data_IF_496122110905
#
_entry.id   IF_496122110905
#
_cell.length_a   1.000
_cell.length_b   1.000
_cell.length_c   1.000
_cell.angle_alpha   90.00
_cell.angle_beta   90.00
_cell.angle_gamma   90.00
#
_symmetry.space_group_name_H-M   'P 1'
#
loop_
_entity.id
_entity.type
_entity.pdbx_description
1 polymer ?
#
# COMPACT_ATOMS: atom_id res chain seq x y z
N UNK A 1 26.82 51.78 39.15
CA UNK A 1 26.77 52.52 38.24
C UNK A 1 26.01 52.31 37.45
N UNK A 2 24.32 52.62 37.72
CA UNK A 2 23.87 53.88 37.07
C UNK A 2 23.94 53.98 35.91
N UNK A 3 22.99 53.94 35.06
CA UNK A 3 21.26 54.87 35.41
C UNK A 3 20.28 54.64 34.67
N UNK A 4 19.03 54.16 34.78
CA UNK A 4 18.15 55.00 34.24
C UNK A 4 17.52 55.71 32.96
N UNK A 5 16.03 55.22 32.64
CA UNK A 5 15.34 56.40 32.09
C UNK A 5 14.51 55.43 31.08
N UNK A 6 13.23 55.59 31.72
CA UNK A 6 12.25 56.70 31.28
C UNK A 6 11.66 56.95 30.16
N UNK A 7 10.70 57.02 29.37
CA UNK A 7 9.33 57.02 29.44
C UNK A 7 8.22 57.18 28.48
N UNK A 8 7.16 57.43 28.67
CA UNK A 8 5.64 57.82 27.86
C UNK A 8 5.86 57.35 26.35
N UNK A 9 4.58 56.80 26.12
CA UNK A 9 2.99 57.02 26.63
C UNK A 9 1.90 57.48 25.60
N UNK A 10 0.96 57.43 25.51
CA UNK A 10 -0.43 57.62 24.35
C UNK A 10 -0.02 56.73 23.41
N UNK A 11 -1.69 56.05 23.24
CA UNK A 11 -2.75 56.45 23.67
C UNK A 11 -3.84 57.35 22.36
N UNK A 12 -4.83 56.34 22.74
CA UNK A 12 -6.02 56.61 21.47
C UNK A 12 -6.48 55.87 20.61
N UNK A 13 -7.37 55.47 19.96
CA UNK A 13 -8.71 55.98 20.27
C UNK A 13 -9.42 54.69 19.59
N UNK A 14 -10.57 54.56 19.87
CA UNK A 14 -11.80 54.08 19.31
C UNK A 14 -12.37 54.47 18.23
N UNK A 15 -12.69 53.55 16.94
CA UNK A 15 -13.90 53.84 16.79
C UNK A 15 -14.60 53.13 15.98
N UNK A 16 -16.09 52.41 16.26
CA UNK A 16 -16.99 52.56 15.52
C UNK A 16 -17.81 52.87 15.19
N UNK A 17 -17.99 52.57 13.87
CA UNK A 17 -19.46 53.07 13.10
C UNK A 17 -20.59 52.55 13.08
N UNK A 18 -21.30 52.88 13.90
CA UNK A 18 -22.94 52.99 13.82
C UNK A 18 -24.11 52.04 12.66
N UNK A 19 -24.29 51.14 13.31
CA UNK A 19 -25.57 50.43 12.29
C UNK A 19 -26.95 51.42 12.32
N UNK A 20 -26.82 51.85 10.93
CA UNK A 20 -28.70 52.25 11.01
C UNK A 20 -28.74 52.44 9.41
N UNK A 21 -29.24 51.59 8.25
CA UNK A 21 -30.49 52.00 7.53
C UNK A 21 -31.07 50.62 7.22
N UNK A 22 -32.14 50.17 7.80
CA UNK A 22 -33.08 49.39 7.27
C UNK A 22 -33.95 49.96 5.92
N UNK A 23 -33.70 49.47 4.79
CA UNK A 23 -34.57 49.50 3.47
C UNK A 23 -35.54 47.86 3.57
N UNK A 24 -36.74 48.23 3.63
CA UNK A 24 -37.78 47.51 3.17
C UNK A 24 -37.96 47.17 1.69
N UNK A 25 -37.59 46.62 1.09
CA UNK A 25 -38.66 46.11 -0.27
C UNK A 25 -39.23 44.90 -0.07
N UNK A 26 -40.54 44.92 -0.59
CA UNK A 26 -41.94 44.05 -0.52
C UNK A 26 -41.68 42.99 -1.42
N UNK A 27 -42.32 42.45 -1.32
CA UNK A 27 -42.58 41.00 -2.42
C UNK A 27 -44.01 41.26 -3.47
N UNK A 28 -43.22 40.89 -5.20
CA UNK A 28 -44.36 40.32 -5.68
C UNK A 28 -43.61 40.57 -7.01
N UNK A 29 -43.38 39.72 -7.82
CA UNK A 29 -43.64 39.24 -9.39
C UNK A 29 -43.79 37.77 -9.39
N UNK A 30 -44.48 37.42 -9.56
CA UNK A 30 -44.72 36.07 -10.31
C UNK A 30 -44.66 35.92 -11.89
N UNK A 31 -43.55 35.23 -12.16
CA UNK A 31 -42.83 34.86 -13.72
C UNK A 31 -44.23 33.40 -14.07
N UNK A 32 -44.97 33.95 -14.99
CA UNK A 32 -45.79 32.89 -15.62
C UNK A 32 -45.49 31.73 -15.94
N UNK A 33 -45.71 30.69 -15.52
CA UNK A 33 -45.65 29.19 -16.20
C UNK A 33 -45.55 28.85 -17.24
N UNK A 34 -45.05 28.47 -18.16
CA UNK A 34 -44.39 27.95 -19.44
C UNK A 34 -45.07 26.44 -19.77
N UNK A 35 -46.46 26.65 -19.93
CA UNK A 35 -46.99 25.14 -20.64
C UNK A 35 -46.26 24.46 -21.57
N UNK A 36 -45.84 23.03 -21.25
CA UNK A 36 -45.10 22.73 -22.47
C UNK A 36 -46.07 21.45 -23.25
N UNK A 37 -47.01 22.23 -24.15
CA UNK A 37 -48.00 21.87 -25.33
C UNK A 37 -48.00 22.72 -26.57
N UNK A 38 -46.68 22.74 -27.28
CA UNK A 38 -46.29 22.80 -28.50
C UNK A 38 -46.56 21.91 -29.49
N UNK A 39 -47.57 21.53 -30.38
CA UNK A 39 -47.89 20.65 -30.92
C UNK A 39 -46.78 20.74 -32.14
N UNK A 40 -45.90 19.79 -32.06
CA UNK A 40 -45.18 19.73 -33.39
C UNK A 40 -46.06 19.32 -34.69
N UNK A 41 -45.78 19.57 -35.61
CA UNK A 41 -46.53 19.45 -37.67
C UNK A 41 -46.63 18.13 -37.74
N UNK A 42 -47.56 17.25 -38.12
CA UNK A 42 -47.42 15.98 -38.75
C UNK A 42 -46.10 15.12 -39.28
N UNK A 43 -45.77 16.09 -40.14
CA UNK A 43 -44.73 15.92 -41.11
C UNK A 43 -43.35 15.45 -40.15
N UNK A 44 -42.89 16.16 -38.83
CA UNK A 44 -41.88 15.84 -38.08
C UNK A 44 -41.80 14.04 -37.68
N UNK A 45 -43.09 13.89 -37.09
CA UNK A 45 -43.36 12.50 -36.69
C UNK A 45 -43.30 11.26 -37.63
N UNK A 46 -43.32 11.71 -38.59
CA UNK A 46 -43.28 10.46 -40.11
C UNK A 46 -41.96 9.95 -40.07
N UNK A 47 -40.86 11.07 -40.06
CA UNK A 47 -39.19 10.64 -40.26
C UNK A 47 -38.33 10.95 -38.68
N UNK A 48 -38.88 10.59 -37.42
CA UNK A 48 -38.14 10.44 -36.29
C UNK A 48 -37.47 9.32 -35.84
N UNK A 49 -37.87 8.17 -36.68
CA UNK A 49 -37.00 6.96 -36.30
C UNK A 49 -35.71 6.81 -37.19
N UNK A 50 -36.12 7.78 -38.41
CA UNK A 50 -34.58 7.33 -39.62
C UNK A 50 -33.61 8.66 -39.20
N UNK A 51 -34.39 9.73 -38.34
CA UNK A 51 -32.99 10.97 -37.62
C UNK A 51 -32.39 10.02 -36.45
N UNK A 52 -32.93 9.07 -36.32
CA UNK A 52 -31.56 8.41 -35.42
C UNK A 52 -30.72 7.40 -35.78
N UNK A 53 -31.14 6.76 -36.91
CA UNK A 53 -30.22 5.71 -37.44
C UNK A 53 -29.49 6.58 -38.39
N UNK A 54 -29.40 8.04 -39.22
CA UNK A 54 -28.37 8.49 -40.00
C UNK A 54 -27.22 9.35 -38.72
N UNK A 55 -28.45 10.10 -37.62
CA UNK A 55 -27.05 10.43 -36.60
C UNK A 55 -26.02 9.76 -36.13
N UNK A 56 -26.88 8.22 -35.63
CA UNK A 56 -25.68 7.03 -35.21
C UNK A 56 -24.61 6.85 -36.19
N UNK A 57 -24.89 6.65 -37.17
CA UNK A 57 -23.96 6.34 -38.36
C UNK A 57 -22.92 7.74 -39.10
N UNK A 58 -23.34 8.64 -38.63
CA UNK A 58 -22.46 9.83 -38.58
C UNK A 58 -21.37 10.37 -37.58
N UNK A 59 -22.37 10.22 -36.40
CA UNK A 59 -21.45 9.69 -35.52
C UNK A 59 -20.27 8.96 -35.13
N UNK A 60 -19.98 7.63 -36.01
CA UNK A 60 -19.46 6.73 -36.27
C UNK A 60 -18.28 6.80 -37.09
N UNK A 61 -18.58 7.71 -37.87
CA UNK A 61 -17.69 8.08 -39.16
C UNK A 61 -16.89 9.30 -39.04
N UNK A 62 -16.57 9.79 -37.77
CA UNK A 62 -16.20 11.05 -37.76
C UNK A 62 -14.95 10.85 -36.63
N UNK A 63 -14.72 9.80 -36.40
CA UNK A 63 -13.69 9.45 -35.35
C UNK A 63 -12.34 8.11 -35.86
N UNK A 64 -12.36 8.21 -37.38
CA UNK A 64 -11.98 7.91 -37.72
C UNK A 64 -10.24 8.07 -38.05
N UNK A 65 -9.80 9.02 -37.06
CA UNK A 65 -8.55 9.56 -37.38
C UNK A 65 -7.87 9.32 -36.63
N UNK A 66 -6.32 8.84 -37.49
CA UNK A 66 -5.12 7.69 -36.63
C UNK A 66 -4.95 8.25 -35.44
N UNK A 67 -5.51 7.35 -34.47
CA UNK A 67 -4.83 7.23 -33.07
C UNK A 67 -4.67 5.82 -32.94
N UNK A 68 -3.84 4.91 -32.65
CA UNK A 68 -4.22 3.95 -32.22
C UNK A 68 -4.34 3.71 -30.85
N UNK A 69 -5.28 3.73 -31.12
CA UNK A 69 -6.61 3.23 -29.64
C UNK A 69 -5.92 1.97 -29.15
N UNK A 70 -4.91 1.34 -28.27
CA UNK A 70 -4.60 0.21 -28.04
C UNK A 70 -6.15 -0.28 -26.79
N UNK A 71 -7.07 -0.53 -27.92
CA UNK A 71 -7.81 -1.00 -27.00
C UNK A 71 -7.18 -1.91 -26.16
N UNK A 72 -6.77 -2.04 -24.88
CA UNK A 72 -6.93 -2.78 -23.54
C UNK A 72 -8.11 -4.20 -24.02
N UNK A 73 -7.51 -5.05 -24.40
CA UNK A 73 -8.57 -6.26 -24.17
C UNK A 73 -9.08 -6.70 -22.62
N UNK A 74 -9.77 -6.78 -23.14
CA UNK A 74 -10.47 -6.80 -21.26
C UNK A 74 -9.74 -8.14 -20.72
N UNK A 75 -9.07 -8.38 -19.36
CA UNK A 75 -8.53 -9.16 -19.43
C UNK A 75 -9.37 -10.27 -19.21
N UNK A 76 -8.81 -11.47 -19.70
CA UNK A 76 -9.87 -12.54 -19.44
C UNK A 76 -9.72 -12.69 -18.06
N UNK A 77 -11.47 -12.80 -17.64
CA UNK A 77 -11.99 -13.04 -16.32
C UNK A 77 -11.31 -13.92 -15.41
N UNK A 78 -10.47 -13.70 -14.61
CA UNK A 78 -9.34 -14.67 -13.95
C UNK A 78 -10.73 -15.68 -13.31
N UNK A 79 -11.26 -17.16 -13.46
CA UNK A 79 -11.95 -17.63 -12.90
C UNK A 79 -11.85 -17.70 -11.26
N UNK A 80 -12.93 -17.21 -10.66
CA UNK A 80 -13.22 -17.22 -9.20
C UNK A 80 -12.79 -18.97 -9.01
N UNK A 81 -11.45 -18.74 -8.30
CA UNK A 81 -10.87 -20.34 -7.46
C UNK A 81 -11.95 -20.45 -6.65
N UNK A 82 -12.20 -21.41 -6.13
CA UNK A 82 -13.30 -22.17 -5.32
C UNK A 82 -12.31 -22.05 -4.00
N UNK A 83 -12.09 -22.17 -3.39
CA UNK A 83 -11.69 -21.88 -2.11
C UNK A 83 -11.16 -23.17 -1.66
N UNK A 84 -10.11 -23.64 -1.69
CA UNK A 84 -10.03 -25.20 -0.81
C UNK A 84 -8.89 -25.57 0.21
N UNK A 85 -8.98 -25.39 0.99
CA UNK A 85 -8.42 -25.53 2.36
C UNK A 85 -6.53 -26.69 1.79
N UNK A 86 -5.78 -25.53 2.37
CA UNK A 86 -4.46 -25.85 2.16
C UNK A 86 -3.76 -27.46 2.55
N UNK A 87 -4.19 -28.32 1.73
CA UNK A 87 -4.11 -29.76 2.26
C UNK A 87 -2.99 -30.15 2.95
N UNK A 88 -3.25 -30.46 4.16
CA UNK A 88 -2.30 -30.99 5.37
C UNK A 88 -1.22 -29.90 5.86
N UNK A 89 -2.15 -28.63 5.91
CA UNK A 89 -1.53 -27.33 6.60
C UNK A 89 -1.23 -27.20 7.79
N UNK A 90 -0.08 -27.59 8.70
CA UNK A 90 -0.31 -27.55 10.13
C UNK A 90 -0.09 -25.86 10.77
N UNK A 91 -0.77 -25.06 9.63
CA UNK A 91 -0.49 -23.81 10.05
C UNK A 91 -1.54 -22.96 10.92
N UNK A 92 -1.41 -22.61 11.88
CA UNK A 92 -2.44 -22.21 13.12
C UNK A 92 -2.09 -20.31 13.21
N UNK A 93 -1.05 -19.86 12.60
CA UNK A 93 -0.67 -18.65 13.12
C UNK A 93 -0.08 -18.35 11.38
N UNK A 94 -0.80 -17.16 11.01
CA UNK A 94 -0.08 -16.49 10.02
C UNK A 94 0.41 -14.68 10.44
N UNK A 95 1.49 -14.43 10.11
CA UNK A 95 1.95 -13.16 10.68
C UNK A 95 2.54 -12.53 9.42
N UNK A 96 2.13 -11.58 8.35
CA UNK A 96 2.44 -10.43 7.42
C UNK A 96 3.20 -9.69 8.56
N UNK A 97 4.23 -9.10 7.98
CA UNK A 97 5.10 -8.02 7.97
C UNK A 97 5.52 -7.04 7.04
N UNK A 98 4.68 -5.91 7.20
CA UNK A 98 4.83 -5.09 5.44
C UNK A 98 5.59 -3.91 6.18
N UNK A 99 7.34 -4.13 5.65
CA UNK A 99 7.83 -2.50 5.58
C UNK A 99 7.65 -1.80 4.15
N UNK A 100 8.65 -0.59 4.45
CA UNK A 100 8.13 0.51 3.21
C UNK A 100 9.23 0.49 2.30
N UNK A 101 9.35 0.53 1.11
CA UNK A 101 9.58 1.38 0.05
C UNK A 101 10.53 1.04 -0.27
N UNK A 102 10.66 -0.88 -0.90
CA UNK A 102 12.11 -1.17 -1.13
C UNK A 102 11.51 -1.98 -2.77
N UNK A 103 12.71 -2.01 -3.44
CA UNK A 103 12.84 -3.12 -4.82
C UNK A 103 13.43 -4.61 -4.31
N UNK A 104 13.01 -5.53 -5.03
CA UNK A 104 14.02 -6.33 -4.93
C UNK A 104 15.82 -6.37 -5.22
N UNK A 105 15.33 -5.45 -6.55
CA UNK A 105 17.27 -5.48 -6.59
C UNK A 105 17.60 -4.13 -5.59
N UNK A 106 16.90 -3.51 -5.41
CA UNK A 106 17.81 -2.51 -4.08
C UNK A 106 18.13 -3.24 -2.93
N UNK A 107 17.20 -4.37 -2.19
CA UNK A 107 17.39 -4.93 -0.68
C UNK A 107 18.26 -6.00 -1.70
N UNK A 108 18.02 -6.96 -2.30
CA UNK A 108 18.82 -8.53 -2.41
C UNK A 108 19.78 -8.10 -3.77
N UNK A 109 20.41 -6.68 -4.27
CA UNK A 109 20.87 -7.14 -5.35
C UNK A 109 22.57 -8.38 -5.07
N UNK A 110 22.45 -8.70 -6.26
CA UNK A 110 23.63 -9.82 -5.83
C UNK A 110 23.29 -11.42 -5.39
N UNK A 111 21.96 -11.56 -4.68
CA UNK A 111 21.76 -12.27 -3.94
C UNK A 111 22.03 -13.96 -4.78
N UNK A 112 22.67 -14.82 -3.84
CA UNK A 112 22.88 -16.00 -5.26
C UNK A 112 21.42 -16.94 -4.81
N UNK A 113 21.20 -17.07 -6.63
CA UNK A 113 20.24 -17.64 -7.29
C UNK A 113 18.86 -16.92 -7.21
N UNK A 114 19.20 -15.52 -7.09
CA UNK A 114 17.84 -14.98 -7.23
C UNK A 114 18.35 -14.01 -8.53
N UNK A 115 17.39 -13.72 -9.30
CA UNK A 115 17.49 -12.91 -10.57
C UNK A 115 17.17 -11.22 -10.29
N UNK A 116 18.93 -10.93 -10.41
CA UNK A 116 19.00 -9.40 -9.83
C UNK A 116 19.97 -8.35 -10.97
N UNK A 117 19.71 -7.48 -11.30
CA UNK A 117 21.04 -6.74 -12.11
C UNK A 117 21.96 -6.17 -11.60
N UNK A 118 22.93 -6.21 -12.22
CA UNK A 118 24.06 -5.05 -11.89
C UNK A 118 24.24 -3.54 -12.53
N UNK A 119 23.27 -3.02 -13.45
CA UNK A 119 22.90 -1.93 -13.88
C UNK A 119 21.57 -1.84 -14.93
N UNK A 120 20.87 -0.43 -15.18
CA UNK A 120 19.68 -0.25 -15.57
C UNK A 120 20.24 0.29 -17.22
N UNK A 121 18.96 0.64 -17.75
CA UNK A 121 18.99 1.42 -18.80
C UNK A 121 18.32 3.01 -18.48
N UNK A 122 18.72 3.57 -18.99
CA UNK A 122 17.80 4.61 -18.73
C UNK A 122 18.18 5.95 -20.32
N UNK A 123 17.17 6.49 -20.92
CA UNK A 123 17.06 7.09 -22.53
C UNK A 123 18.21 6.02 -23.09
N UNK A 124 18.55 5.07 -23.33
CA UNK A 124 19.51 4.13 -23.91
C UNK A 124 20.88 4.44 -23.63
N UNK A 125 21.15 4.69 -22.55
CA UNK A 125 22.40 4.56 -21.57
C UNK A 125 22.33 3.55 -20.32
N UNK A 126 23.34 2.50 -20.63
CA UNK A 126 23.67 1.87 -19.33
C UNK A 126 23.70 2.58 -18.13
N UNK A 127 23.19 2.67 -16.78
CA UNK A 127 23.62 3.36 -15.52
C UNK A 127 23.87 1.81 -14.71
N UNK A 128 25.13 1.78 -13.94
CA UNK A 128 25.48 0.90 -13.22
C UNK A 128 24.81 1.00 -11.46
N UNK A 129 24.23 0.03 -11.04
CA UNK A 129 23.83 0.16 -9.73
C UNK A 129 24.84 0.48 -8.62
N UNK A 130 24.76 1.12 -7.73
CA UNK A 130 25.91 1.72 -6.93
C UNK A 130 25.15 1.72 -5.59
N UNK A 131 26.04 1.55 -4.43
CA UNK A 131 25.82 1.77 -3.17
C UNK A 131 25.04 2.98 -2.69
N UNK A 132 23.99 2.61 -2.04
CA UNK A 132 23.52 3.52 -1.50
C UNK A 132 23.04 2.85 0.08
N UNK A 133 23.14 3.42 1.35
CA UNK A 133 22.84 3.38 2.79
C UNK A 133 21.21 3.18 2.97
N UNK A 134 21.27 2.43 3.85
CA UNK A 134 20.02 2.20 4.24
C UNK A 134 19.36 3.19 4.44
N UNK A 135 19.69 3.92 5.52
CA UNK A 135 19.54 5.54 6.04
C UNK A 135 19.83 6.68 5.06
N UNK A 136 19.72 6.41 3.75
CA UNK A 136 19.74 7.60 3.07
C UNK A 136 18.49 8.19 3.28
N UNK A 137 18.89 9.69 3.15
CA UNK A 137 17.32 10.53 3.50
C UNK A 137 16.84 11.28 2.25
N UNK A 138 17.41 10.57 0.70
CA UNK A 138 16.58 11.09 -0.38
C UNK A 138 15.95 10.00 -0.37
N UNK A 139 14.44 10.00 -0.85
CA UNK A 139 13.29 9.62 -0.83
C UNK A 139 12.84 9.99 -2.22
N UNK A 140 12.88 8.93 -3.45
CA UNK A 140 12.56 8.93 -4.89
C UNK A 140 11.03 8.68 -4.69
N UNK A 141 10.50 9.97 -5.73
CA UNK A 141 9.53 10.01 -6.28
C UNK A 141 8.86 8.96 -6.49
N UNK A 142 7.68 7.97 -6.28
CA UNK A 142 7.38 6.56 -6.20
C UNK A 142 5.93 6.60 -6.14
N UNK A 143 5.08 7.69 -6.51
CA UNK A 143 3.88 8.26 -7.08
C UNK A 143 3.31 7.19 -7.93
N UNK A 144 1.41 7.40 -8.30
CA UNK A 144 1.42 6.09 -9.52
C UNK A 144 1.89 6.99 -10.14
N UNK A 145 2.20 8.63 -10.79
CA UNK A 145 2.64 9.16 -11.88
C UNK A 145 3.89 9.16 -12.51
N UNK A 146 4.45 8.71 -11.14
CA UNK A 146 5.91 8.00 -11.70
C UNK A 146 6.45 6.66 -11.97
N UNK A 147 5.40 5.87 -11.12
CA UNK A 147 5.20 4.54 -11.85
C UNK A 147 5.41 4.12 -13.35
N UNK A 148 4.15 4.36 -13.74
CA UNK A 148 4.47 5.09 -15.16
C UNK A 148 5.44 5.58 -15.87
N UNK A 149 6.08 6.67 -15.77
CA UNK A 149 7.22 7.22 -16.36
C UNK A 149 8.37 6.35 -16.02
N UNK A 150 8.53 5.22 -14.99
CA UNK A 150 9.60 4.18 -14.66
C UNK A 150 9.87 3.75 -15.49
N UNK A 151 8.44 2.88 -15.62
CA UNK A 151 7.61 1.51 -16.32
C UNK A 151 8.26 1.92 -17.96
N UNK A 152 7.71 3.34 -18.76
CA UNK A 152 8.07 3.48 -19.78
C UNK A 152 7.86 2.57 -20.99
N UNK A 153 6.13 1.78 -20.88
CA UNK A 153 5.62 1.01 -21.64
C UNK A 153 6.71 -0.43 -22.07
N UNK A 154 7.09 -0.60 -20.55
CA UNK A 154 8.12 -2.23 -21.19
C UNK A 154 9.13 -1.72 -21.10
N UNK A 155 9.35 -0.54 -21.27
CA UNK A 155 11.04 -0.29 -21.18
C UNK A 155 11.86 -0.17 -20.34
N UNK A 156 11.11 -0.33 -19.12
CA UNK A 156 11.87 0.12 -17.66
C UNK A 156 13.18 0.63 -17.52
N UNK A 157 12.99 2.26 -18.46
CA UNK A 157 14.25 2.79 -18.66
C UNK A 157 13.94 4.27 -17.79
N UNK A 158 12.98 4.44 -17.55
CA UNK A 158 12.68 5.79 -16.81
C UNK A 158 12.87 6.44 -15.81
N UNK A 159 13.43 5.32 -14.89
CA UNK A 159 13.11 5.39 -13.16
C UNK A 159 14.14 7.00 -12.99
N UNK A 160 15.39 7.46 -13.70
CA UNK A 160 15.56 8.44 -14.04
C UNK A 160 14.76 9.88 -13.55
N UNK A 161 13.79 9.44 -14.63
CA UNK A 161 13.10 10.78 -14.94
C UNK A 161 12.06 11.71 -14.08
N UNK A 162 12.41 10.93 -12.24
CA UNK A 162 11.74 11.75 -11.30
C UNK A 162 12.54 12.85 -10.79
N UNK A 163 13.59 13.36 -11.65
CA UNK A 163 14.38 14.32 -11.10
C UNK A 163 15.57 14.57 -10.21
N UNK A 164 15.90 13.17 -10.07
CA UNK A 164 16.54 13.10 -9.08
C UNK A 164 18.01 12.23 -9.48
N UNK A 165 18.28 12.30 -10.86
CA UNK A 165 18.97 11.81 -11.92
C UNK A 165 19.45 10.33 -11.80
N UNK A 166 20.24 9.20 -11.22
CA UNK A 166 20.81 8.10 -10.93
C UNK A 166 20.24 7.67 -10.16
N UNK A 167 20.07 8.35 -8.97
CA UNK A 167 19.85 7.93 -7.56
C UNK A 167 18.97 6.64 -7.61
N UNK A 168 18.11 6.36 -8.13
CA UNK A 168 17.27 5.54 -8.09
C UNK A 168 18.11 3.83 -8.97
N UNK A 169 18.90 4.22 -9.53
CA UNK A 169 20.20 3.10 -9.54
C UNK A 169 20.76 2.59 -8.53
N UNK A 170 20.09 2.05 -7.58
CA UNK A 170 21.24 1.89 -5.96
C UNK A 170 20.47 0.70 -5.76
N UNK A 171 21.41 0.21 -5.01
CA UNK A 171 21.32 -1.12 -3.95
C UNK A 171 21.53 -1.07 -2.34
N UNK A 172 21.09 -1.61 -1.87
CA UNK A 172 21.91 -1.30 -0.46
C UNK A 172 22.60 -2.61 0.29
N UNK A 173 23.95 -2.38 0.44
CA UNK A 173 24.76 -3.23 0.71
C UNK A 173 24.32 -4.26 1.41
N UNK A 174 24.74 -5.41 1.78
CA UNK A 174 23.90 -6.52 2.72
C UNK A 174 24.62 -5.83 4.08
N UNK A 175 25.71 -5.46 4.48
CA UNK A 175 25.84 -4.95 5.93
C UNK A 175 24.78 -4.13 6.39
N UNK A 176 24.32 -3.73 5.71
CA UNK A 176 23.13 -2.20 6.37
C UNK A 176 21.77 -3.22 6.55
N UNK A 177 21.60 -4.42 5.64
CA UNK A 177 20.67 -4.91 6.46
C UNK A 177 20.24 -6.73 6.02
N UNK A 178 22.22 -7.10 6.82
CA UNK A 178 22.26 -8.52 7.17
C UNK A 178 21.24 -9.17 7.92
N UNK A 179 20.18 -8.75 8.80
CA UNK A 179 19.31 -9.45 8.90
C UNK A 179 18.28 -10.04 8.10
N UNK A 180 18.03 -9.11 6.92
CA UNK A 180 16.65 -9.78 6.21
C UNK A 180 17.73 -10.88 4.87
N UNK A 181 19.12 -11.04 5.07
CA UNK A 181 19.65 -11.96 4.18
C UNK A 181 19.79 -12.96 4.58
N UNK A 182 20.38 -12.84 6.18
CA UNK A 182 20.53 -13.93 7.13
C UNK A 182 18.79 -14.88 7.35
N UNK A 183 17.62 -14.32 7.15
CA UNK A 183 16.47 -15.00 6.69
C UNK A 183 16.29 -15.56 5.47
N UNK A 184 16.52 -14.82 4.63
CA UNK A 184 16.52 -15.03 3.32
C UNK A 184 17.13 -16.35 2.85
N UNK A 185 18.53 -16.59 3.48
CA UNK A 185 19.85 -17.63 3.23
C UNK A 185 18.94 -18.71 3.68
N UNK A 186 18.26 -18.25 4.70
CA UNK A 186 17.88 -19.79 5.94
C UNK A 186 16.35 -20.30 5.66
N UNK A 187 15.90 -19.76 5.36
CA UNK A 187 14.19 -20.00 4.59
C UNK A 187 13.98 -19.45 2.86
N UNK A 188 13.03 -18.93 2.31
CA UNK A 188 12.49 -18.69 1.19
C UNK A 188 12.69 -17.19 0.97
N UNK A 189 13.57 -16.89 0.10
CA UNK A 189 13.05 -15.18 -0.98
C UNK A 189 12.39 -15.62 -1.83
N UNK A 190 11.72 -14.95 -2.16
CA UNK A 190 10.80 -14.62 -3.51
C UNK A 190 11.21 -13.37 -4.73
N UNK A 191 12.02 -13.92 -5.77
CA UNK A 191 12.20 -13.14 -6.60
C UNK A 191 11.15 -12.60 -7.85
N UNK A 192 10.37 -12.81 -7.37
CA UNK A 192 9.20 -12.39 -8.29
C UNK A 192 7.98 -12.26 -7.34
N UNK A 193 8.19 -11.45 -6.72
CA UNK A 193 6.79 -10.55 -5.43
C UNK A 193 6.43 -9.75 -6.20
N UNK A 194 5.55 -9.09 -6.85
CA UNK A 194 5.32 -7.50 -7.15
C UNK A 194 4.34 -7.13 -6.41
N UNK A 195 4.19 -5.92 -6.00
CA UNK A 195 3.32 -5.04 -5.72
C UNK A 195 1.87 -4.95 -6.32
N UNK A 196 0.78 -5.43 -5.44
CA UNK A 196 -0.56 -5.27 -6.23
C UNK A 196 -1.18 -4.52 -6.93
N UNK A 197 -0.62 -3.25 -7.01
CA UNK A 197 -0.91 -1.94 -7.28
C UNK A 197 0.31 -1.05 -7.68
N UNK A 198 -0.26 -0.03 -8.52
CA UNK A 198 0.95 0.87 -9.28
C UNK A 198 1.18 2.00 -8.60
N UNK A 199 0.27 2.40 -7.81
CA UNK A 199 0.07 3.60 -6.45
C UNK A 199 1.20 3.29 -5.48
N UNK A 200 1.36 4.67 -4.53
CA UNK A 200 2.03 4.47 -3.15
C UNK A 200 1.35 3.66 -2.40
N UNK A 201 1.88 4.05 -0.98
CA UNK A 201 1.71 3.23 0.48
C UNK A 201 0.27 3.15 0.67
N UNK A 202 -0.89 4.42 0.54
CA UNK A 202 -2.05 3.89 0.48
C UNK A 202 -2.71 2.73 0.55
N UNK A 203 -2.42 3.00 -1.11
CA UNK A 203 -3.16 1.51 -2.33
C UNK A 203 -2.90 0.69 -1.36
N UNK A 204 -1.48 0.57 -1.10
CA UNK A 204 -0.60 -1.15 -1.20
C UNK A 204 -0.99 -1.58 0.06
N UNK A 205 -1.52 -0.60 1.40
CA UNK A 205 -1.32 -1.06 2.43
C UNK A 205 -3.45 -1.52 2.55
N UNK A 206 -3.93 -0.84 1.63
CA UNK A 206 -5.26 -1.65 1.11
C UNK A 206 -5.64 -2.89 1.13
N UNK A 207 -4.72 -2.91 0.05
CA UNK A 207 -4.14 -4.25 -0.97
C UNK A 207 -4.40 -5.36 -0.22
N UNK A 208 -3.28 -4.90 1.19
CA UNK A 208 -2.89 -6.36 2.09
C UNK A 208 -4.10 -6.91 3.12
N UNK A 209 -5.18 -5.60 3.08
CA UNK A 209 -6.32 -6.13 3.84
C UNK A 209 -7.36 -6.32 3.23
N UNK A 210 -7.53 -6.11 2.10
CA UNK A 210 -8.71 -6.16 0.90
C UNK A 210 -8.70 -6.62 -0.22
N UNK A 211 -7.55 -6.94 -0.71
CA UNK A 211 -6.87 -7.22 -2.31
C UNK A 211 -8.12 -6.20 -3.38
N UNK A 212 -7.81 -4.46 -2.45
CA UNK A 212 -8.28 -3.61 -3.44
C UNK A 212 -8.56 -2.39 -2.73
N UNK A 213 -8.32 -1.31 -2.98
CA UNK A 213 -8.47 0.19 -2.67
C UNK A 213 -9.65 1.00 -3.54
N UNK A 214 -10.39 0.82 -4.01
CA UNK A 214 -11.33 0.99 -4.42
C UNK A 214 -11.00 2.45 -5.52
N UNK A 215 -9.80 1.43 -6.33
CA UNK A 215 -9.45 2.25 -7.39
C UNK A 215 -8.17 3.26 -6.93
N UNK A 216 -8.23 3.68 -6.04
CA UNK A 216 -6.80 4.78 -5.48
C UNK A 216 -5.74 4.62 -5.87
N UNK A 217 -5.25 5.95 -6.43
CA UNK A 217 -3.80 5.77 -6.95
C UNK A 217 -2.78 6.27 -6.56
N UNK A 218 -2.87 7.25 -5.38
CA UNK A 218 -1.55 7.90 -4.60
C UNK A 218 -2.30 7.86 -3.18
N UNK A 219 -1.57 8.89 -2.41
CA UNK A 219 -1.87 9.15 -0.99
C UNK A 219 -2.65 10.18 -0.53
N UNK A 220 -3.65 10.39 0.14
CA UNK A 220 -4.47 11.13 0.44
C UNK A 220 -3.81 12.26 0.74
N UNK A 221 -4.20 13.24 0.18
CA UNK A 221 -4.26 14.72 0.41
C UNK A 221 -4.11 14.98 2.15
N UNK A 222 -3.18 15.33 2.13
CA UNK A 222 -3.15 16.01 4.04
C UNK A 222 -2.55 14.92 5.16
N UNK A 223 -2.05 15.55 6.02
CA UNK A 223 -1.30 14.79 7.04
C UNK A 223 -2.10 13.34 7.71
N UNK A 224 -2.94 13.21 7.52
CA UNK A 224 -3.93 12.16 8.37
C UNK A 224 -4.97 11.36 7.15
N UNK A 225 -4.58 10.54 6.71
CA UNK A 225 -5.52 9.45 6.23
C UNK A 225 -6.46 8.69 6.55
N UNK A 226 -7.01 8.32 5.86
CA UNK A 226 -8.46 7.46 6.30
C UNK A 226 -9.56 8.25 6.63
N UNK A 227 -10.72 7.15 7.57
CA UNK A 227 -11.92 7.98 7.81
C UNK A 227 -11.69 9.41 8.76
N UNK A 228 -10.31 9.42 9.52
CA UNK A 228 -10.22 10.94 10.00
C UNK A 228 -9.78 11.81 9.29
N UNK A 229 -9.65 11.78 7.75
CA UNK A 229 -8.63 13.18 7.04
C UNK A 229 -10.01 13.73 7.29
N UNK A 230 -9.43 15.39 7.14
CA UNK A 230 -10.39 16.12 6.54
C UNK A 230 -11.06 16.05 5.28
N UNK A 231 -12.63 16.92 5.82
CA UNK A 231 -13.31 16.56 4.83
C UNK A 231 -13.22 17.05 3.03
N UNK A 232 -11.97 18.05 3.24
CA UNK A 232 -11.75 18.00 1.60
C UNK A 232 -10.46 16.88 1.30
N UNK A 233 -9.91 16.23 1.99
CA UNK A 233 -8.98 15.06 1.54
C UNK A 233 -9.28 14.43 0.39
N UNK A 234 -8.51 14.31 -0.50
CA UNK A 234 -9.22 13.51 -1.67
C UNK A 234 -8.28 12.93 -2.33
N UNK A 235 -8.33 11.34 -2.52
CA UNK A 235 -7.19 10.49 -3.37
C UNK A 235 -7.72 10.16 -4.66
N UNK A 236 -6.91 10.42 -5.46
CA UNK A 236 -7.32 10.53 -6.71
C UNK A 236 -7.47 8.70 -7.33
N UNK A 237 -8.51 8.65 -8.23
CA UNK A 237 -8.81 7.33 -8.83
C UNK A 237 -8.14 6.92 -10.52
N UNK A 238 -7.76 5.80 -9.84
CA UNK A 238 -7.39 5.24 -11.66
C UNK A 238 -8.44 4.90 -12.26
N UNK A 239 -8.55 5.53 -13.41
CA UNK A 239 -9.49 5.04 -14.42
C UNK A 239 -8.68 3.90 -15.62
N UNK A 240 -10.01 3.11 -16.24
CA UNK A 240 -10.20 1.93 -17.14
C UNK A 240 -8.67 2.58 -18.14
N UNK A 241 -7.88 3.42 -18.27
CA UNK A 241 -7.21 4.05 -19.14
C UNK A 241 -5.33 3.70 -18.60
N UNK A 242 -5.55 3.99 -16.94
CA UNK A 242 -4.52 3.99 -15.87
C UNK A 242 -4.25 5.44 -16.12
N UNK A 243 -4.83 6.30 -16.47
CA UNK A 243 -5.18 7.58 -16.04
C UNK A 243 -6.04 7.87 -14.77
N UNK A 244 -5.28 9.36 -13.85
CA UNK A 244 -5.40 9.64 -12.80
C UNK A 244 -6.93 10.31 -13.43
N UNK A 245 -8.18 10.09 -12.39
CA UNK A 245 -9.48 10.58 -12.61
C UNK A 245 -9.75 11.24 -11.29
N UNK A 246 -10.58 12.25 -10.88
CA UNK A 246 -10.91 13.21 -9.66
C UNK A 246 -11.32 12.31 -8.69
N UNK A 247 -10.51 12.66 -7.63
CA UNK A 247 -10.10 11.42 -6.03
C UNK A 247 -11.64 11.20 -5.56
N UNK A 248 -11.28 10.31 -4.85
CA UNK A 248 -12.65 10.02 -3.56
C UNK A 248 -12.14 10.29 -2.17
N UNK A 249 -12.87 10.30 -1.36
CA UNK A 249 -12.64 10.59 -0.08
C UNK A 249 -12.38 9.18 0.59
N UNK A 250 -10.77 9.14 1.40
CA UNK A 250 -10.65 8.06 1.51
C UNK A 250 -10.57 7.66 2.72
N UNK A 251 -12.22 7.05 3.00
CA UNK A 251 -12.68 6.37 3.70
C UNK A 251 -13.93 5.48 3.04
N UNK A 252 -13.80 4.16 3.09
CA UNK A 252 -14.31 3.40 2.52
C UNK A 252 -15.28 2.40 3.29
N UNK A 253 -15.71 1.19 2.65
CA UNK A 253 -16.70 0.26 3.55
C UNK A 253 -17.16 -1.25 2.83
N UNK A 254 -15.68 -1.30 1.78
CA UNK A 254 -15.83 -2.60 1.30
C UNK A 254 -15.59 -3.80 2.54
N UNK A 255 -15.55 -4.97 1.81
CA UNK A 255 -15.14 -5.82 2.99
C UNK A 255 -14.03 -6.05 2.46
N UNK A 256 -13.35 -6.23 3.92
CA UNK A 256 -11.92 -6.65 4.24
C UNK A 256 -11.78 -8.28 5.16
N UNK A 257 -10.55 -8.42 5.01
CA UNK A 257 -10.25 -9.80 5.62
C UNK A 257 -10.58 -10.05 6.68
N UNK A 258 -10.33 -8.88 7.64
CA UNK A 258 -11.29 -9.32 9.27
C UNK A 258 -12.50 -9.48 9.02
N UNK A 259 -13.69 -8.94 7.86
CA UNK A 259 -14.98 -9.46 8.38
C UNK A 259 -14.73 -10.84 7.54
N UNK A 260 -13.85 -11.36 6.86
CA UNK A 260 -14.17 -13.14 6.95
C UNK A 260 -13.56 -13.52 8.22
N UNK A 261 -12.72 -13.27 9.04
CA UNK A 261 -11.84 -13.78 10.51
C UNK A 261 -13.11 -14.11 11.10
N UNK A 262 -13.61 -12.57 11.66
CA UNK A 262 -14.60 -12.90 12.30
C UNK A 262 -16.20 -14.07 12.07
N UNK A 263 -16.80 -14.07 10.60
CA UNK A 263 -17.56 -14.56 10.33
C UNK A 263 -17.14 -16.08 10.88
N UNK A 264 -15.42 -16.44 10.39
CA UNK A 264 -15.07 -17.77 10.53
C UNK A 264 -15.02 -18.05 12.14
N UNK A 265 -14.74 -17.37 13.28
CA UNK A 265 -14.36 -16.79 14.21
C UNK A 265 -12.61 -17.29 14.46
N UNK A 266 -11.94 -16.80 13.56
CA UNK A 266 -10.24 -16.66 13.28
C UNK A 266 -9.94 -15.29 14.15
N UNK A 267 -9.44 -15.49 14.95
CA UNK A 267 -8.54 -13.97 15.55
C UNK A 267 -7.14 -13.45 15.07
N UNK A 268 -7.50 -12.35 15.10
CA UNK A 268 -7.17 -11.83 14.18
C UNK A 268 -6.68 -10.12 15.13
N UNK A 269 -5.17 -9.67 14.48
CA UNK A 269 -4.84 -8.58 15.37
C UNK A 269 -4.13 -7.82 14.02
N UNK A 270 -4.08 -6.42 14.39
CA UNK A 270 -3.30 -4.99 13.45
C UNK A 270 -2.37 -4.61 13.95
N UNK A 271 -1.54 -4.66 14.07
CA UNK A 271 -0.27 -3.72 14.93
C UNK A 271 -0.03 -2.68 13.98
N UNK A 272 0.00 -1.63 14.65
CA UNK A 272 0.01 -0.05 14.06
C UNK A 272 1.17 0.95 14.77
N UNK A 273 1.47 1.70 14.42
CA UNK A 273 1.59 3.48 15.39
C UNK A 273 0.02 3.76 15.81
N UNK A 274 0.19 4.32 16.99
CA UNK A 274 -0.94 5.22 16.91
C UNK A 274 -1.08 6.72 16.46
N UNK A 275 -2.47 6.81 16.87
CA UNK A 275 -2.27 8.32 16.62
C UNK A 275 -1.50 9.20 17.96
N UNK A 276 -1.05 10.51 16.72
CA UNK A 276 0.03 11.12 17.25
C UNK A 276 1.45 10.61 16.80
N UNK A 277 1.50 9.35 16.18
CA UNK A 277 2.93 8.96 15.45
C UNK A 277 2.80 9.45 14.23
N UNK A 278 4.22 9.39 13.24
CA UNK A 278 3.60 10.31 11.92
C UNK A 278 3.52 8.64 10.99
N UNK A 279 3.59 7.50 11.15
CA UNK A 279 3.41 6.31 9.82
C UNK A 279 2.14 6.09 11.05
N UNK A 280 1.32 6.54 11.26
CA UNK A 280 -0.09 6.29 11.83
C UNK A 280 -0.81 6.17 10.94
N UNK A 281 -0.54 6.95 9.41
CA UNK A 281 -0.95 6.42 8.29
C UNK A 281 -0.76 5.64 7.47
N UNK A 282 -0.43 4.73 7.75
CA UNK A 282 0.23 3.21 7.67
C UNK A 282 -1.08 2.57 8.42
N UNK A 283 -2.01 2.41 9.22
CA UNK A 283 -2.90 1.83 10.13
C UNK A 283 -4.11 1.46 8.97
N UNK A 284 -4.11 0.52 7.94
CA UNK A 284 -4.67 0.40 7.07
C UNK A 284 -6.16 0.56 7.21
N UNK A 285 -6.65 -0.31 8.31
CA UNK A 285 -8.22 -0.05 8.65
C UNK A 285 -8.91 0.70 8.97
N UNK A 286 -7.72 2.53 9.19
CA UNK A 286 -8.67 3.30 9.57
C UNK A 286 -9.23 4.10 8.51
N UNK A 287 -8.94 3.39 7.18
CA UNK A 287 -9.54 3.42 6.01
C UNK A 287 -11.12 3.18 5.77
N UNK A 288 -11.37 1.50 7.05
CA UNK A 288 -12.60 1.11 6.89
C UNK A 288 -13.58 1.60 7.66
N UNK A 289 -14.50 1.97 7.42
CA UNK A 289 -15.52 2.82 8.25
C UNK A 289 -16.08 1.62 9.32
N UNK A 290 -16.95 0.43 8.90
CA UNK A 290 -17.21 0.00 10.18
C UNK A 290 -16.30 -0.43 10.67
N UNK A 291 -14.97 -0.88 10.58
CA UNK A 291 -13.48 -1.13 11.40
C UNK A 291 -13.41 0.14 12.01
N UNK A 292 -13.10 1.54 11.69
CA UNK A 292 -12.63 2.48 12.53
C UNK A 292 -13.52 2.89 13.41
N UNK A 293 -14.83 2.54 12.98
CA UNK A 293 -16.10 3.03 13.90
C UNK A 293 -16.81 1.97 14.41
N UNK A 294 -16.45 0.95 14.33
CA UNK A 294 -16.86 -0.61 15.59
C UNK A 294 -15.90 -0.60 16.75
N UNK A 295 -16.61 -1.89 17.29
CA UNK A 295 -15.64 -2.59 18.01
C UNK A 295 -14.38 -3.40 17.96
N UNK A 296 -14.16 -3.44 16.30
CA UNK A 296 -12.79 -4.11 16.31
C UNK A 296 -11.70 -3.48 15.95
N UNK A 297 -11.88 -1.82 16.05
CA UNK A 297 -10.77 -1.13 16.33
C UNK A 297 -10.41 -0.98 17.38
N UNK A 298 -10.87 -1.07 18.39
CA UNK A 298 -10.38 -0.94 20.00
C UNK A 298 -10.37 -2.44 20.49
N UNK A 299 -10.59 -3.64 19.91
CA UNK A 299 -10.07 -4.97 19.92
C UNK A 299 -8.85 -5.39 19.10
N UNK A 300 -8.71 -4.87 17.76
CA UNK A 300 -8.28 -6.08 17.21
C UNK A 300 -7.18 -4.69 16.89
N UNK A 301 -6.99 -3.55 16.35
CA UNK A 301 -6.22 -2.71 16.01
C UNK A 301 -5.33 -2.19 17.34
N UNK A 302 -3.98 -2.89 17.41
CA UNK A 302 -3.51 -2.43 18.73
C UNK A 302 -2.14 -1.54 18.51
N UNK A 303 -2.02 -0.43 19.42
CA UNK A 303 -1.01 0.72 19.13
C UNK A 303 -0.29 0.51 20.09
N UNK A 304 0.75 0.80 20.90
CA UNK A 304 2.24 1.04 19.93
C UNK A 304 2.51 -0.63 18.93
N UNK A 305 3.13 -0.34 17.67
CA UNK A 305 3.19 -2.04 17.22
C UNK A 305 4.41 -2.90 17.99
N UNK A 306 4.83 -2.29 18.14
CA UNK A 306 5.72 -3.01 19.71
C UNK A 306 5.14 -3.79 20.48
N UNK A 307 3.92 -3.86 20.85
CA UNK A 307 2.92 -4.49 21.37
C UNK A 307 2.69 -5.83 21.40
N UNK A 308 3.19 -5.97 20.09
CA UNK A 308 3.38 -7.57 19.29
C UNK A 308 4.27 -8.78 19.79
N UNK A 309 5.62 -7.86 20.29
CA UNK A 309 6.61 -8.30 21.36
C UNK A 309 6.06 -8.88 22.60
N UNK A 310 5.13 -8.02 23.27
CA UNK A 310 4.43 -8.16 24.94
C UNK A 310 3.33 -9.40 24.58
N UNK A 311 2.85 -9.17 23.56
CA UNK A 311 1.36 -10.20 23.47
C UNK A 311 2.40 -11.89 22.98
N UNK A 312 2.96 -11.56 22.20
CA UNK A 312 3.88 -13.16 22.14
C UNK A 312 4.27 -13.61 23.00
N UNK A 313 5.24 -12.79 23.88
CA UNK A 313 5.37 -13.84 25.49
C UNK A 313 4.65 -14.28 26.22
N UNK A 314 3.26 -13.30 26.29
CA UNK A 314 2.40 -13.75 26.85
C UNK A 314 1.67 -15.11 26.21
N UNK A 315 1.87 -15.53 25.19
CA UNK A 315 0.97 -16.37 24.60
C UNK A 315 -0.45 -16.14 23.95
N UNK A 316 -0.33 -14.84 23.65
CA UNK A 316 -1.94 -13.68 23.25
C UNK A 316 -1.58 -13.42 21.55
N UNK A 317 -0.41 -13.95 20.51
CA UNK A 317 0.06 -13.91 19.66
C UNK A 317 -1.66 -14.25 18.60
N UNK A 318 -2.33 -13.38 18.19
CA UNK A 318 -3.38 -13.68 17.08
C UNK A 318 -3.09 -14.77 16.14
N UNK A 319 -4.10 -15.78 15.71
CA UNK A 319 -3.72 -16.55 14.14
C UNK A 319 -3.69 -16.25 12.92
N UNK A 320 -4.24 -14.86 12.85
CA UNK A 320 -3.52 -13.66 11.57
C UNK A 320 -3.19 -12.33 12.27
N UNK A 321 -2.00 -12.01 12.15
CA UNK A 321 -1.64 -10.71 12.48
C UNK A 321 -1.04 -10.11 11.40
N UNK A 322 -1.30 -8.73 11.24
CA UNK A 322 -0.77 -7.78 10.65
C UNK A 322 0.31 -6.74 11.64
N UNK A 323 1.25 -6.58 10.95
CA UNK A 323 2.39 -5.67 11.45
C UNK A 323 3.22 -5.06 10.60
N UNK A 324 3.08 -3.60 10.75
CA UNK A 324 3.46 -2.29 9.98
C UNK A 324 4.59 -1.39 11.11
N UNK A 325 5.57 -0.88 10.98
CA UNK A 325 6.56 -0.48 11.17
C UNK A 325 6.30 1.15 11.67
N UNK A 326 6.61 2.02 12.93
CA UNK A 326 6.95 3.38 12.82
C UNK A 326 8.25 3.54 11.82
N UNK A 327 7.94 4.75 11.63
CA UNK A 327 8.75 5.75 11.02
C UNK A 327 10.83 5.57 11.35
N UNK A 328 11.02 5.32 12.49
CA UNK A 328 12.13 4.94 12.84
C UNK A 328 12.57 3.25 12.69
N UNK A 329 11.85 2.79 12.82
CA UNK A 329 11.67 1.29 12.24
C UNK A 329 11.41 0.37 11.00
N UNK A 330 10.65 1.86 9.82
CA UNK A 330 10.58 1.46 8.78
C UNK A 330 12.10 1.69 8.11
N UNK A 331 12.29 0.98 6.57
CA UNK A 331 12.78 1.02 5.81
C UNK A 331 12.83 2.47 4.52
N UNK A 332 11.62 2.95 4.98
CA UNK A 332 11.21 3.89 3.96
C UNK A 332 12.40 4.60 3.49
N UNK A 333 12.75 5.46 2.70
CA UNK A 333 13.75 6.41 2.01
C UNK A 333 13.46 7.97 3.13
N UNK A 334 14.22 8.45 3.60
CA UNK A 334 14.07 9.97 4.21
C UNK A 334 14.03 9.09 6.14
N UNK A 335 13.78 7.98 6.16
CA UNK A 335 13.76 7.80 7.89
C UNK A 335 14.96 8.16 8.22
N UNK A 336 16.24 8.09 7.61
CA UNK A 336 17.88 8.08 7.92
C UNK A 336 17.68 6.93 9.74
N UNK A 337 17.33 6.17 9.52
CA UNK A 337 17.44 4.64 10.06
C UNK A 337 18.22 3.81 9.39
N UNK A 338 18.77 2.76 10.47
CA UNK A 338 19.11 1.31 9.77
C UNK A 338 18.46 0.48 10.65
N UNK A 339 17.32 0.59 11.51
CA UNK A 339 16.72 -0.09 12.61
C UNK A 339 15.69 -1.37 12.09
N UNK A 340 14.94 -0.67 10.81
CA UNK A 340 14.06 -1.92 10.02
C UNK A 340 14.41 -3.09 10.42
N UNK A 341 15.70 -3.58 9.55
CA UNK A 341 15.76 -5.00 9.35
C UNK A 341 16.13 -5.73 10.88
N UNK A 342 16.46 -5.14 12.13
CA UNK A 342 16.52 -5.40 13.53
C UNK A 342 15.62 -5.36 14.22
N UNK A 343 14.45 -4.83 13.50
CA UNK A 343 13.12 -4.77 14.30
C UNK A 343 12.72 -6.29 13.66
N UNK A 344 12.34 -6.21 12.62
CA UNK A 344 11.64 -7.31 11.87
C UNK A 344 12.61 -8.97 12.43
N UNK A 345 13.99 -8.44 12.34
CA UNK A 345 14.71 -9.46 13.45
C UNK A 345 13.92 -9.79 14.63
N UNK A 346 13.65 -8.80 15.32
CA UNK A 346 13.01 -9.15 16.43
C UNK A 346 12.02 -9.88 16.80
N UNK A 347 10.86 -9.62 16.19
CA UNK A 347 9.75 -10.11 15.70
C UNK A 347 9.77 -11.46 15.50
N UNK A 348 10.82 -11.70 14.04
CA UNK A 348 10.99 -13.34 13.60
C UNK A 348 12.03 -14.18 14.57
N UNK A 349 12.22 -13.52 15.81
CA UNK A 349 12.97 -14.08 16.93
C UNK A 349 12.17 -14.52 18.00
N UNK A 350 11.67 -13.47 18.35
CA UNK A 350 10.35 -13.60 19.50
C UNK A 350 9.30 -14.92 19.05
N UNK A 351 9.02 -15.34 18.02
CA UNK A 351 7.85 -16.06 16.93
C UNK A 351 8.47 -17.39 17.24
N UNK A 352 9.66 -17.69 16.54
CA UNK A 352 10.54 -18.68 16.65
C UNK A 352 11.26 -19.21 17.76
N UNK A 353 11.23 -18.00 18.63
CA UNK A 353 11.68 -19.00 20.39
C UNK A 353 10.61 -19.29 21.23
N UNK A 354 8.94 -19.16 20.94
CA UNK A 354 8.01 -19.72 21.68
C UNK A 354 7.68 -20.27 20.98
N UNK A 355 6.05 -20.94 21.90
CA UNK A 355 5.51 -21.92 21.75
C UNK A 355 5.02 -22.04 20.07
N UNK A 356 4.36 -21.18 19.23
CA UNK A 356 3.62 -20.71 18.57
C UNK A 356 4.62 -21.40 16.97
N UNK A 357 6.09 -21.14 17.19
CA UNK A 357 7.00 -21.52 15.99
C UNK A 357 6.16 -22.59 14.85
N UNK A 358 6.06 -23.69 15.89
CA UNK A 358 5.82 -25.08 15.03
C UNK A 358 4.77 -24.77 14.64
N UNK A 359 3.68 -23.85 14.44
CA UNK A 359 2.39 -24.03 13.67
C UNK A 359 2.17 -22.54 13.16
N UNK A 360 3.37 -21.82 13.19
CA UNK A 360 3.59 -20.42 12.15
C UNK A 360 4.02 -20.24 10.72
N UNK A 361 3.33 -19.60 10.20
CA UNK A 361 4.08 -19.11 8.96
C UNK A 361 4.55 -17.29 8.90
N UNK A 362 5.14 -17.09 8.60
CA UNK A 362 5.84 -15.19 8.57
C UNK A 362 6.36 -15.00 7.35
N UNK A 363 5.64 -14.15 6.53
CA UNK A 363 5.24 -13.22 5.68
C UNK A 363 6.32 -12.17 5.82
N UNK A 364 7.42 -11.69 5.11
CA UNK A 364 8.12 -10.41 5.08
C UNK A 364 7.61 -10.00 3.65
N UNK A 365 7.37 -8.40 3.48
CA UNK A 365 7.59 -7.97 2.49
C UNK A 365 7.20 -6.36 2.67
N UNK A 366 7.47 -5.92 1.48
CA UNK A 366 7.70 -3.83 1.60
C UNK A 366 6.36 -4.12 0.48
N UNK A 367 5.51 -2.68 0.99
CA UNK A 367 4.64 -2.48 0.32
C UNK A 367 4.77 -1.56 -1.35
N UNK A 368 5.48 -0.65 -1.46
CA UNK A 368 5.78 -0.39 -2.93
C UNK A 368 7.32 -0.54 -2.89
N UNK A 369 7.45 0.07 -4.02
CA UNK A 369 8.91 -0.23 -5.11
C UNK A 369 9.73 1.33 -4.32
N UNK A 370 9.09 2.40 -3.73
CA UNK A 370 9.92 3.47 -3.21
C UNK A 370 10.61 4.05 -4.41
N UNK A 371 10.24 4.31 -5.28
CA UNK A 371 10.80 4.89 -6.52
C UNK A 371 12.50 4.36 -6.81
N UNK A 372 12.96 3.29 -6.43
CA UNK A 372 13.95 2.72 -6.78
C UNK A 372 13.68 1.42 -7.98
N UNK A 373 15.23 1.40 -8.60
CA UNK A 373 15.44 0.68 -9.80
C UNK A 373 14.86 -0.64 -9.92
N UNK A 374 14.17 -1.16 -10.23
CA UNK A 374 13.91 -2.96 -10.32
C UNK A 374 13.76 -3.53 -11.94
N UNK A 375 14.91 -3.81 -12.36
CA UNK A 375 15.26 -4.61 -13.59
C UNK A 375 13.84 -6.07 -14.34
N UNK A 376 13.31 -6.03 -13.76
CA UNK A 376 11.92 -7.02 -14.09
C UNK A 376 10.75 -6.28 -14.56
N UNK A 377 10.58 -6.26 -15.96
CA UNK A 377 8.70 -5.71 -16.29
C UNK A 377 7.88 -6.77 -15.58
N UNK A 378 6.82 -6.06 -14.53
CA UNK A 378 5.96 -6.81 -14.01
C UNK A 378 4.81 -6.97 -15.20
N UNK A 379 3.89 -8.43 -15.12
CA UNK A 379 3.04 -8.69 -15.75
C UNK A 379 1.56 -7.85 -15.95
N UNK A 380 1.55 -7.67 -17.02
CA UNK A 380 0.14 -6.60 -16.85
C UNK A 380 -1.20 -7.65 -16.51
N UNK A 381 -1.57 -7.53 -15.56
CA UNK A 381 -3.49 -7.96 -15.57
C UNK A 381 -4.29 -6.84 -15.69
N UNK A 382 -3.94 -5.82 -15.06
CA UNK A 382 -5.33 -4.75 -15.56
C UNK A 382 -4.93 -3.16 -14.95
N UNK A 383 -5.42 -2.46 -14.94
CA UNK A 383 -5.04 -0.63 -14.98
C UNK A 383 -4.87 -0.48 -13.23
N UNK A 384 -4.71 -1.27 -12.31
CA UNK A 384 -4.50 -0.93 -11.20
C UNK A 384 -2.46 -1.94 -10.56
N UNK A 385 -2.60 -2.66 -11.70
CA UNK A 385 -1.26 -3.01 -11.53
C UNK A 385 -1.51 -4.56 -11.74
N UNK A 386 -0.04 -5.60 -11.97
CA UNK A 386 0.62 -5.56 -10.68
C UNK A 386 1.84 -4.33 -10.58
N UNK A 387 2.33 -3.64 -9.55
CA UNK A 387 3.31 -2.43 -9.66
C UNK A 387 4.47 -3.54 -9.64
N UNK A 388 5.82 -2.65 -9.37
CA UNK A 388 7.31 -3.53 -9.85
C UNK A 388 7.76 -4.23 -8.43
N UNK A 389 8.19 -4.94 -8.85
CA UNK A 389 8.93 -6.21 -7.89
C UNK A 389 9.23 -5.23 -6.42
N UNK A 390 8.69 -6.31 -5.66
CA UNK A 390 8.97 -5.60 -3.87
C UNK A 390 9.58 -7.46 -3.42
N UNK A 391 10.54 -6.94 -2.32
CA UNK A 391 11.42 -8.24 -1.83
C UNK A 391 9.54 -9.05 -0.77
N UNK A 392 10.44 -10.40 -0.59
CA UNK A 392 9.20 -11.24 -0.26
C UNK A 392 10.29 -12.23 0.80
N UNK A 393 10.21 -12.34 1.72
CA UNK A 393 10.78 -13.58 2.74
C UNK A 393 9.54 -14.60 3.49
N UNK A 394 9.78 -15.65 3.48
CA UNK A 394 8.76 -16.58 4.00
C UNK A 394 9.47 -17.37 5.13
N UNK A 395 9.02 -17.40 5.93
CA UNK A 395 9.96 -17.85 7.80
C UNK A 395 8.60 -18.62 7.63
N UNK A 396 9.15 -19.83 7.94
CA UNK A 396 8.14 -21.10 8.89
C UNK A 396 9.26 -22.12 8.92
N UNK A 397 8.65 -23.01 9.96
CA UNK A 397 9.36 -24.10 10.24
C UNK A 397 9.27 -25.56 8.95
N UNK A 398 8.07 -25.05 8.17
CA UNK A 398 8.03 -25.55 7.17
C UNK A 398 7.94 -24.95 5.39
N UNK A 399 8.68 -23.80 5.80
CA UNK A 399 9.25 -23.39 4.44
C UNK A 399 10.20 -24.14 3.80
N UNK A 400 10.64 -24.03 2.80
CA UNK A 400 11.82 -24.68 2.14
C UNK A 400 13.31 -23.74 2.92
N UNK A 401 14.30 -24.71 2.83
CA UNK A 401 15.70 -24.04 3.46
C UNK A 401 16.34 -23.49 2.00
N UNK A 402 16.73 -22.18 2.16
CA UNK A 402 17.90 -21.76 1.23
C UNK A 402 17.09 -21.50 -0.30
N UNK A 403 15.58 -21.73 -0.24
CA UNK A 403 15.20 -21.53 -1.86
C UNK A 403 14.86 -20.41 -1.88
N UNK A 404 15.26 -19.75 -3.44
CA UNK A 404 14.96 -18.67 -3.92
C UNK A 404 13.48 -19.59 -4.97
N UNK A 405 11.77 -18.73 -4.69
CA UNK A 405 10.98 -19.07 -5.52
C UNK A 405 11.28 -18.04 -6.71
N UNK A 406 10.70 -18.58 -7.95
CA UNK A 406 10.98 -18.02 -9.15
C UNK A 406 9.41 -17.63 -9.57
N UNK A 407 8.56 -18.21 -8.44
CA UNK A 407 6.96 -17.99 -9.24
C UNK A 407 6.22 -16.74 -9.01
N UNK A 408 5.58 -16.32 -10.02
CA UNK A 408 4.90 -15.02 -9.29
C UNK A 408 3.67 -14.84 -8.25
N UNK A 409 4.35 -13.88 -7.67
CA UNK A 409 3.53 -14.18 -6.25
C UNK A 409 2.87 -12.45 -6.74
N UNK A 410 1.90 -11.67 -5.85
CA UNK A 410 2.02 -10.22 -5.06
C UNK A 410 0.96 -10.22 -3.95
N UNK A 411 1.33 -9.07 -3.20
CA UNK A 411 0.66 -8.95 -2.22
C UNK A 411 -0.63 -9.42 -1.61
N UNK A 412 -1.52 -9.28 -2.50
CA UNK A 412 -2.56 -9.87 -2.31
C UNK A 412 -3.04 -11.30 -2.39
N UNK A 413 -1.80 -11.96 -2.50
CA UNK A 413 -1.55 -14.01 -2.03
C UNK A 413 -1.74 -14.12 -0.49
N UNK A 414 -1.35 -12.73 -0.30
CA UNK A 414 -1.52 -13.35 0.87
C UNK A 414 -2.90 -13.39 1.99
N UNK A 415 -3.83 -12.41 1.61
CA UNK A 415 -5.54 -12.97 1.92
C UNK A 415 -5.72 -14.31 1.36
N UNK A 416 -5.29 -14.68 -0.18
CA UNK A 416 -5.62 -16.13 -0.62
C UNK A 416 -4.98 -17.39 0.58
N UNK A 417 -3.78 -17.06 0.78
CA UNK A 417 -3.41 -18.17 1.82
C UNK A 417 -4.37 -18.17 3.06
N UNK A 418 -4.32 -16.98 3.60
CA UNK A 418 -5.04 -17.10 4.44
C UNK A 418 -6.65 -17.83 4.44
N UNK A 419 -7.45 -17.22 3.36
CA UNK A 419 -8.68 -18.18 2.99
C UNK A 419 -8.67 -19.51 3.00
N UNK A 420 -7.55 -19.93 1.90
CA UNK A 420 -7.53 -21.23 2.10
C UNK A 420 -6.97 -22.04 3.52
N UNK A 421 -5.84 -21.10 3.98
CA UNK A 421 -5.73 -21.92 5.11
C UNK A 421 -7.08 -22.01 6.49
N UNK A 422 -7.62 -21.03 6.40
CA UNK A 422 -8.79 -21.41 7.07
C UNK A 422 -10.15 -21.59 6.63
N UNK A 423 -9.83 -22.47 5.51
CA UNK A 423 -11.04 -22.79 4.73
C UNK A 423 -12.48 -21.73 5.14
N UNK A 424 -12.32 -20.17 4.53
CA UNK A 424 -12.94 -19.10 4.60
C UNK A 424 -12.95 -19.28 2.96
N UNK A 425 -14.32 -17.91 2.32
CA UNK A 425 -14.42 -17.70 1.32
C UNK A 425 -13.56 -16.35 0.79
N UNK A 426 -13.62 -16.00 -0.28
CA UNK A 426 -12.52 -14.95 -0.81
C UNK A 426 -13.47 -13.59 -0.33
N UNK A 427 -12.52 -13.00 -0.42
CA UNK A 427 -13.62 -11.36 -0.78
C UNK A 427 -13.79 -10.82 -2.55
N UNK A 428 -13.72 -12.02 -3.49
CA UNK A 428 -13.65 -11.58 -4.80
C UNK A 428 -12.84 -10.38 -5.69
N UNK A 429 -11.98 -10.25 -4.87
CA UNK A 429 -11.43 -8.99 -5.77
C UNK A 429 -9.86 -9.70 -5.77
N UNK A 430 -9.05 -8.77 -6.35
CA UNK A 430 -7.44 -9.69 -6.72
C UNK A 430 -6.89 -10.76 -6.16
N UNK A 431 -7.32 -10.87 -4.97
CA UNK A 431 -7.03 -12.39 -4.29
C UNK A 431 -7.95 -13.65 -5.09
N UNK A 432 -8.66 -13.96 -5.20
CA UNK A 432 -8.85 -14.63 -6.17
C UNK A 432 -8.16 -15.02 -7.01
N UNK A 433 -7.74 -14.54 -7.86
CA UNK A 433 -6.44 -14.60 -8.82
C UNK A 433 -5.28 -15.25 -8.68
N UNK A 434 -5.34 -15.13 -7.19
CA UNK A 434 -3.36 -14.78 -6.90
C UNK A 434 -3.02 -16.12 -6.67
N UNK A 435 -1.57 -16.67 -6.56
CA UNK A 435 -0.95 -17.66 -6.34
C UNK A 435 -1.11 -17.86 -4.43
N UNK A 436 -1.25 -18.62 -3.80
CA UNK A 436 -1.23 -19.09 -2.32
C UNK A 436 0.35 -19.35 -1.64
N UNK A 437 1.39 -19.07 -2.25
CA UNK A 437 2.67 -19.26 -1.95
C UNK A 437 3.17 -20.92 -2.03
N UNK A 438 2.25 -21.56 -3.19
CA UNK A 438 2.31 -23.13 -2.81
C UNK A 438 3.62 -23.59 -3.11
N UNK A 439 4.57 -22.79 -3.66
CA UNK A 439 5.84 -23.43 -4.10
C UNK A 439 6.92 -23.19 -2.75
N UNK A 440 6.18 -22.03 -1.64
CA UNK A 440 7.83 -21.88 -0.43
C UNK A 440 7.60 -22.96 0.65
N UNK A 441 6.52 -24.12 0.76
CA UNK A 441 6.32 -24.67 1.85
C UNK A 441 6.49 -26.24 1.52
N UNK A 442 6.69 -26.93 2.62
CA UNK A 442 6.66 -28.47 2.40
C UNK A 442 6.06 -28.96 3.72
N UNK A 443 4.32 -29.42 3.66
CA UNK A 443 3.67 -29.64 4.72
C UNK A 443 4.48 -30.84 5.38
N UNK A 444 5.03 -31.80 4.37
CA UNK A 444 5.67 -33.10 4.46
C UNK A 444 6.29 -33.18 5.58
N UNK A 445 7.08 -32.49 5.86
CA UNK A 445 8.61 -32.54 6.31
C UNK A 445 8.15 -32.39 8.15
N UNK A 446 8.85 -32.86 8.55
CA UNK A 446 9.29 -32.69 10.18
C UNK A 446 9.44 -30.89 10.54
N UNK A 447 8.73 -29.93 11.46
CA UNK A 447 9.58 -28.71 11.25
C UNK A 447 10.34 -28.37 11.78
N UNK A 448 10.68 -27.65 10.91
CA UNK A 448 12.26 -27.00 11.72
C UNK A 448 12.84 -26.44 12.77
N UNK A 449 13.56 -26.80 13.32
CA UNK A 449 14.00 -25.89 14.28
C UNK A 449 14.83 -24.65 14.05
N UNK A 450 13.74 -23.54 14.67
CA UNK A 450 14.46 -22.44 14.73
C UNK A 450 15.76 -22.01 14.49
N UNK A 451 15.82 -21.20 13.95
CA UNK A 451 17.13 -20.30 13.56
C UNK A 451 17.83 -19.22 14.00
N UNK A 452 18.18 -18.91 14.66
CA UNK A 452 17.71 -17.24 15.37
C UNK A 452 19.09 -16.35 14.48
N UNK A 453 18.48 -15.28 14.16
CA UNK A 453 19.31 -14.16 13.40
C UNK A 453 19.48 -13.35 14.52
N UNK A 454 20.99 -12.60 14.01
CA UNK A 454 21.26 -11.47 14.83
C UNK A 454 20.77 -9.83 14.76
N UNK A 455 19.83 -9.47 15.56
CA UNK A 455 20.04 -8.22 15.98
C UNK A 455 20.20 -7.07 16.65
N UNK A 456 20.68 -5.94 15.90
CA UNK A 456 21.67 -5.06 17.24
C UNK A 456 20.76 -4.42 18.09
N UNK A 457 19.59 -4.03 18.24
CA UNK A 457 18.43 -3.86 18.97
C UNK A 457 17.69 -4.86 19.87
N UNK A 458 17.48 -5.08 21.32
CA UNK A 458 17.07 -5.76 21.78
C UNK A 458 15.39 -5.40 21.80
N UNK A 459 14.63 -6.79 22.06
CA UNK A 459 13.21 -6.68 22.08
C UNK A 459 13.04 -5.35 23.50
N UNK A 460 13.33 -5.52 24.70
CA UNK A 460 13.34 -4.34 25.69
C UNK A 460 13.36 -3.34 25.24
N UNK A 461 14.92 -3.06 24.06
CA UNK A 461 14.69 -1.60 24.17
C UNK A 461 13.20 -0.48 23.10
N UNK A 462 13.14 -2.12 22.29
CA UNK A 462 11.75 -1.52 21.37
C UNK A 462 10.46 -1.12 21.80
N UNK A 463 10.38 -1.72 22.98
CA UNK A 463 9.03 -2.35 23.89
C UNK A 463 8.98 -0.99 24.86
N UNK A 464 9.99 -0.16 25.13
CA UNK A 464 10.42 0.91 25.86
C UNK A 464 10.49 2.33 25.22
N UNK A 465 10.76 2.28 23.78
CA UNK A 465 10.16 3.16 23.34
C UNK A 465 9.45 4.20 23.18
N UNK A 466 9.59 5.79 22.53
CA UNK A 466 8.36 6.67 22.56
C UNK A 466 8.17 6.34 21.18
N UNK A 467 6.85 7.07 21.07
CA UNK A 467 6.30 7.22 19.24
C UNK A 467 7.40 8.15 18.80
N UNK A 468 7.45 7.76 17.31
CA UNK A 468 8.19 8.49 16.66
C UNK A 468 7.91 10.52 16.89
N UNK A 469 6.99 10.42 16.87
CA UNK A 469 6.07 12.33 17.01
C UNK A 469 5.61 12.23 15.67
N UNK A 470 4.80 12.79 15.76
CA UNK A 470 4.33 13.63 14.41
C UNK A 470 5.26 14.28 13.00
N UNK A 471 4.08 13.93 12.37
CA UNK A 471 5.33 13.70 10.95
C UNK A 471 5.59 15.16 10.51
N UNK A 472 7.13 15.12 9.82
CA UNK A 472 7.22 16.76 9.36
C UNK A 472 6.53 16.29 7.78
N UNK A 473 5.49 16.78 7.38
CA UNK A 473 4.79 16.73 6.23
C UNK A 473 5.06 17.51 5.65
N UNK A 474 6.46 17.99 5.76
CA UNK A 474 7.34 18.76 4.75
C UNK A 474 7.94 17.85 3.24
N UNK A 475 7.61 16.58 4.24
CA UNK A 475 8.55 15.71 3.65
C UNK A 475 7.81 14.66 2.48
N UNK A 476 6.06 14.83 2.33
CA UNK A 476 5.04 14.22 1.94
C UNK A 476 4.32 15.22 0.43
#
# INVERSE_FOLDING_TARGET
MRDTGHSEGLGAESAEPDSSKAGRVSPNRVSPEVSPNRILPKWVRRWWPYALLVGGAFYLATFSGCGAFILLSPSPAIPLDTVHPIAGSPIDHIVIIMQENRTFDNLFNGFPGADTAQSGMSDGVSIPLRPVGLADERDPDHSHRQWWRAWNYDGMDGFARNGQGSLPYSYVPRKDDEAYWSLAENYVVGDRMFQSNTGPSFAAHQYMIAAQAADVAENPSGGVWGCGAAPSSTDPIVGPSGTELPGVYPCFDYQTAADLLDEKGVTWRYYAPGEGDSFFILSAYQAIRHIRYGDDWNRNVISPQSRVLVDIAHGELAQVTWIVPDWKHSDHPGSRSTEGPDWVANIVNAIGKSPYWNSTAIFITWDDWGGWYDHVDPPKLDAMGPGFRVPLIVVSPYAHHGYVSHHFHEVSGFLHFIEKNFDMGTLGARDAGTDAFSDCFDYTQKPAAYKAVAARVTPDALIREEPSGPPDLDDY
#
